data_IF_485784932359
#
_entry.id   IF_485784932359
#
_cell.length_a   1.000
_cell.length_b   1.000
_cell.length_c   1.000
_cell.angle_alpha   90.00
_cell.angle_beta   90.00
_cell.angle_gamma   90.00
#
_symmetry.space_group_name_H-M   'P 1'
#
loop_
_entity.id
_entity.type
_entity.pdbx_description
1 polymer ?
#
# COMPACT_ATOMS: atom_id res chain seq x y z
N UNK A 1 0.36 -7.13 -3.08
CA UNK A 1 1.58 -8.04 -3.13
C UNK A 1 1.77 -8.02 -4.62
N UNK A 2 1.99 -6.45 -5.53
CA UNK A 2 2.66 -6.64 -6.38
C UNK A 2 4.07 -5.70 -6.10
N UNK A 3 3.70 -4.68 -5.23
CA UNK A 3 5.20 -3.75 -4.96
C UNK A 3 5.87 -5.03 -4.01
N UNK A 4 5.85 -5.95 -3.48
CA UNK A 4 6.68 -6.79 -2.75
C UNK A 4 8.21 -7.16 -3.79
N UNK A 5 7.61 -7.66 -5.52
CA UNK A 5 8.71 -8.22 -6.27
C UNK A 5 9.70 -6.79 -6.63
N UNK A 6 8.88 -5.78 -6.49
CA UNK A 6 9.94 -4.14 -6.78
C UNK A 6 10.18 -4.00 -5.69
N UNK A 7 10.25 -4.18 -4.15
CA UNK A 7 10.51 -3.75 -2.96
C UNK A 7 11.91 -5.08 -2.75
N UNK A 8 11.81 -6.28 -3.30
CA UNK A 8 12.42 -7.14 -3.05
C UNK A 8 13.92 -6.61 -3.61
N UNK A 9 13.99 -6.40 -5.02
CA UNK A 9 14.58 -5.84 -5.52
C UNK A 9 15.72 -4.63 -5.36
N UNK A 10 14.85 -3.38 -5.08
CA UNK A 10 15.50 -2.50 -3.89
C UNK A 10 16.27 -2.76 -2.50
N UNK A 11 15.67 -3.59 -2.17
CA UNK A 11 16.04 -3.81 -1.12
C UNK A 11 17.37 -4.67 -1.27
N UNK A 12 17.66 -5.56 -2.13
CA UNK A 12 18.98 -6.07 -2.37
C UNK A 12 19.89 -5.04 -2.88
N UNK A 13 19.30 -4.13 -3.97
CA UNK A 13 20.14 -2.98 -4.28
C UNK A 13 20.69 -1.91 -2.94
N UNK A 14 20.33 -1.91 -2.51
CA UNK A 14 20.21 -1.13 -1.30
C UNK A 14 21.02 -1.65 0.30
N UNK A 15 21.03 -2.90 -0.16
CA UNK A 15 21.82 -3.63 1.52
C UNK A 15 20.47 -3.72 2.28
N UNK A 16 19.52 -2.89 2.04
CA UNK A 16 18.01 -2.36 3.48
C UNK A 16 16.89 -3.87 3.68
N UNK A 17 16.57 -4.18 5.09
CA UNK A 17 15.50 -4.57 5.15
C UNK A 17 14.42 -4.37 4.20
N UNK A 18 13.48 -6.10 4.44
CA UNK A 18 11.96 -5.37 3.32
C UNK A 18 11.11 -5.64 4.22
N UNK A 19 10.44 -5.22 4.83
CA UNK A 19 8.85 -5.53 4.76
C UNK A 19 7.97 -5.39 3.93
N UNK A 20 6.27 -5.83 4.49
CA UNK A 20 5.37 -5.60 4.15
C UNK A 20 4.02 -4.92 4.69
N UNK A 21 3.93 -3.74 4.16
CA UNK A 21 2.94 -2.82 4.53
C UNK A 21 1.33 -3.49 4.08
N UNK A 22 0.36 -3.81 4.81
CA UNK A 22 -0.71 -5.00 4.48
C UNK A 22 -2.01 -3.59 4.27
N UNK A 23 -2.04 -3.42 3.05
CA UNK A 23 -3.55 -2.16 2.67
C UNK A 23 -4.13 -3.04 1.83
N UNK A 24 -5.83 -2.66 2.52
CA UNK A 24 -7.06 -2.90 2.02
C UNK A 24 -7.80 -1.84 1.67
N UNK A 25 -8.48 -2.09 0.04
CA UNK A 25 -9.99 -1.04 0.00
C UNK A 25 -11.05 -0.97 0.52
N UNK A 26 -11.83 -0.23 0.97
CA UNK A 26 -13.08 -0.49 1.47
C UNK A 26 -13.52 0.45 0.62
N UNK A 27 -14.65 -0.79 -0.13
CA UNK A 27 -15.64 -0.73 -1.18
C UNK A 27 -16.81 -0.26 -1.30
N UNK A 28 -17.75 0.49 -1.81
CA UNK A 28 -19.09 0.36 -1.88
C UNK A 28 -19.92 -0.66 -2.06
N UNK A 29 -20.88 -0.60 -1.51
CA UNK A 29 -21.70 -2.05 -1.49
C UNK A 29 -21.79 -2.73 -2.45
N UNK A 30 -22.32 -1.99 -3.70
CA UNK A 30 -22.78 -2.48 -4.84
C UNK A 30 -21.68 -2.81 -6.13
N UNK A 31 -20.69 -2.05 -5.76
CA UNK A 31 -19.36 -1.67 -6.67
C UNK A 31 -18.31 -2.00 -5.76
N UNK A 32 -17.48 -3.13 -5.06
CA UNK A 32 -16.25 -3.55 -4.38
C UNK A 32 -15.37 -2.96 -4.54
N UNK A 33 -15.03 -3.02 -6.01
CA UNK A 33 -13.84 -1.56 -6.84
C UNK A 33 -13.62 -0.58 -6.94
N UNK A 34 -14.95 0.17 -6.24
CA UNK A 34 -15.19 1.53 -6.19
C UNK A 34 -14.27 1.92 -4.81
N UNK A 35 -13.75 2.48 -4.55
CA UNK A 35 -12.90 2.83 -3.25
C UNK A 35 -13.63 3.81 -2.74
N UNK A 36 -14.17 3.35 -1.28
CA UNK A 36 -14.91 4.79 -0.60
C UNK A 36 -13.45 4.89 0.65
N UNK A 37 -12.97 4.01 0.63
CA UNK A 37 -11.43 4.26 1.50
C UNK A 37 -10.49 3.22 1.26
N UNK A 38 -9.91 3.26 2.22
CA UNK A 38 -8.83 2.04 2.57
C UNK A 38 -7.83 1.92 4.00
N UNK A 39 -7.60 1.20 4.26
CA UNK A 39 -6.90 0.71 5.86
C UNK A 39 -5.56 -0.01 5.75
N UNK A 40 -4.88 0.12 6.50
CA UNK A 40 -3.18 -0.25 6.36
C UNK A 40 -3.06 -0.54 7.45
N UNK A 41 -1.77 -2.12 8.08
CA UNK A 41 -2.13 -2.60 8.92
C UNK A 41 -1.02 -1.60 9.81
N UNK A 42 -0.86 -1.19 11.26
CA UNK A 42 -0.08 -0.09 11.71
C UNK A 42 1.40 -0.55 12.12
N UNK A 43 1.54 -1.80 10.96
CA UNK A 43 2.93 -2.50 11.36
C UNK A 43 3.62 -2.80 12.68
N UNK A 44 2.79 -3.58 13.85
CA UNK A 44 2.86 -3.43 14.81
C UNK A 44 1.88 -2.61 15.79
N UNK A 45 1.55 -1.41 15.26
CA UNK A 45 0.27 -0.33 15.84
C UNK A 45 -0.84 -0.46 15.68
N UNK A 46 -1.54 0.36 15.73
CA UNK A 46 -2.76 0.77 15.19
C UNK A 46 -2.97 1.21 14.22
N UNK A 47 -4.19 0.06 13.41
CA UNK A 47 -4.49 0.40 11.86
C UNK A 47 -4.61 1.44 11.56
N UNK A 48 -4.38 2.26 10.20
CA UNK A 48 -4.51 3.65 9.50
C UNK A 48 -6.03 3.17 9.06
N UNK A 49 -6.99 3.49 8.83
CA UNK A 49 -8.07 4.24 8.22
C UNK A 49 -8.12 5.27 7.85
N UNK A 50 -8.30 5.27 6.50
CA UNK A 50 -9.10 6.43 5.79
C UNK A 50 -9.95 6.16 5.15
N UNK A 51 -11.60 6.94 5.48
CA UNK A 51 -12.84 7.05 4.42
C UNK A 51 -13.04 8.82 3.88
N UNK A 52 -13.37 8.61 2.41
CA UNK A 52 -13.74 9.64 1.83
C UNK A 52 -14.95 9.75 2.08
N UNK A 53 -15.79 10.88 3.33
CA UNK A 53 -16.46 11.19 4.14
C UNK A 53 -17.45 11.70 2.71
N UNK A 54 -17.05 12.41 1.77
CA UNK A 54 -17.64 13.08 0.69
C UNK A 54 -18.26 12.43 0.10
N UNK A 55 -17.61 11.52 -0.40
CA UNK A 55 -18.02 10.11 -1.60
C UNK A 55 -19.03 9.41 -0.81
N UNK A 56 -18.73 9.43 0.38
CA UNK A 56 -19.91 8.62 1.26
C UNK A 56 -21.33 8.85 1.21
N UNK A 57 -20.96 10.21 1.88
CA UNK A 57 -22.56 11.39 2.00
C UNK A 57 -22.84 11.53 0.32
N UNK A 58 -22.25 11.30 -0.74
CA UNK A 58 -22.20 12.21 -2.21
C UNK A 58 -23.48 10.66 -2.46
N UNK A 59 -22.90 9.65 -2.46
CA UNK A 59 -23.51 8.30 -2.35
C UNK A 59 -24.09 7.58 -1.52
N UNK A 60 -24.37 8.17 -0.65
CA UNK A 60 -25.61 8.09 0.67
C UNK A 60 -25.68 6.43 1.02
N UNK A 61 -23.98 6.08 1.49
CA UNK A 61 -23.86 5.35 2.19
C UNK A 61 -24.00 5.34 3.61
N UNK A 62 -24.59 4.13 4.14
CA UNK A 62 -25.13 3.80 5.65
C UNK A 62 -23.59 3.89 6.47
N UNK A 63 -23.67 4.73 7.55
CA UNK A 63 -22.53 4.48 8.34
C UNK A 63 -22.37 3.31 8.98
N UNK A 64 -23.35 2.66 8.96
CA UNK A 64 -23.33 1.25 9.64
C UNK A 64 -22.60 0.00 8.72
N UNK A 65 -22.71 0.40 7.52
CA UNK A 65 -21.90 -0.09 6.15
C UNK A 65 -20.62 -0.16 6.81
N UNK A 66 -20.33 1.15 6.60
CA UNK A 66 -18.60 1.68 6.56
C UNK A 66 -18.11 1.36 7.81
N UNK A 67 -18.55 0.98 9.16
CA UNK A 67 -18.26 0.55 10.09
C UNK A 67 -18.18 -0.74 10.11
N UNK A 68 -19.36 -1.92 9.50
CA UNK A 68 -18.91 -3.30 9.63
C UNK A 68 -17.89 -3.77 8.20
N UNK A 69 -18.08 -2.87 7.30
CA UNK A 69 -16.79 -3.34 6.15
C UNK A 69 -15.56 -2.69 6.70
N UNK A 70 -15.32 -1.95 7.48
CA UNK A 70 -14.32 -1.55 8.25
C UNK A 70 -14.05 -2.60 8.65
N UNK A 71 -14.48 -3.05 9.88
CA UNK A 71 -13.99 -3.74 10.70
C UNK A 71 -13.88 -5.55 9.80
N UNK A 72 -14.79 -5.81 9.01
CA UNK A 72 -14.59 -6.73 8.40
C UNK A 72 -12.99 -6.72 7.08
N UNK A 73 -12.63 -5.72 6.69
CA UNK A 73 -11.28 -5.68 5.94
C UNK A 73 -10.20 -5.70 7.36
N UNK A 74 -10.49 -4.97 8.27
CA UNK A 74 -9.27 -5.27 9.41
C UNK A 74 -8.87 -6.71 9.81
N UNK A 75 -10.36 -7.24 10.16
CA UNK A 75 -10.06 -9.11 9.91
C UNK A 75 -9.37 -9.39 8.98
N UNK A 76 -9.46 -9.31 7.83
CA UNK A 76 -8.57 -9.84 6.71
C UNK A 76 -7.32 -9.82 6.62
N UNK A 77 -6.87 -8.50 7.12
CA UNK A 77 -5.96 -8.13 6.71
C UNK A 77 -5.23 -8.35 8.09
N UNK A 78 -5.31 -8.52 9.09
CA UNK A 78 -4.76 -9.45 10.27
C UNK A 78 -4.65 -10.72 10.10
N UNK A 79 -5.63 -11.50 9.26
CA UNK A 79 -5.41 -13.04 8.88
C UNK A 79 -4.22 -12.97 7.55
N UNK A 80 -3.90 -11.91 6.50
CA UNK A 80 -2.86 -12.07 5.93
C UNK A 80 -1.88 -11.75 6.39
N UNK A 81 -2.12 -10.55 7.74
CA UNK A 81 -0.32 -10.48 8.22
C UNK A 81 0.28 -12.01 8.78
N UNK A 82 -0.61 -12.63 9.59
CA UNK A 82 -0.49 -14.49 10.19
C UNK A 82 0.31 -14.57 8.98
N UNK A 83 -0.22 -15.09 7.85
CA UNK A 83 0.52 -15.84 6.54
C UNK A 83 1.79 -15.26 5.87
N UNK A 84 1.38 -14.05 5.88
CA UNK A 84 2.58 -13.10 5.36
C UNK A 84 3.94 -13.09 6.59
N UNK A 85 3.65 -12.48 7.46
CA UNK A 85 4.89 -12.65 8.55
C UNK A 85 5.15 -13.36 9.70
N UNK A 86 4.11 -14.33 9.68
CA UNK A 86 4.08 -15.43 10.59
C UNK A 86 4.33 -14.82 11.99
N UNK A 87 5.86 -14.91 12.55
CA UNK A 87 6.44 -14.27 14.09
C UNK A 87 7.70 -13.42 13.62
N UNK A 88 7.83 -12.93 12.21
CA UNK A 88 8.95 -11.95 12.02
C UNK A 88 8.32 -10.31 12.45
N UNK A 89 8.94 -10.21 13.43
CA UNK A 89 9.07 -8.59 13.84
C UNK A 89 8.79 -7.59 12.79
N UNK A 90 8.01 -6.66 12.75
CA UNK A 90 8.38 -5.73 12.03
C UNK A 90 9.39 -5.11 11.91
N UNK A 91 9.68 -4.40 10.68
CA UNK A 91 10.88 -3.81 10.59
C UNK A 91 10.82 -2.42 11.21
N UNK A 92 11.95 -1.92 12.20
CA UNK A 92 11.95 -0.72 12.73
C UNK A 92 12.02 0.54 11.75
N UNK A 93 11.37 1.10 11.43
CA UNK A 93 11.76 2.47 10.48
C UNK A 93 11.76 3.82 11.12
N UNK A 94 11.35 3.76 12.62
CA UNK A 94 12.03 4.94 13.48
C UNK A 94 13.01 5.86 12.99
N UNK A 95 13.21 7.15 13.08
CA UNK A 95 14.48 7.55 12.35
C UNK A 95 15.21 7.13 11.82
N UNK A 96 14.35 6.08 10.58
CA UNK A 96 15.58 5.91 9.35
C UNK A 96 14.69 6.15 8.09
N UNK A 97 15.09 5.96 6.86
CA UNK A 97 14.53 6.32 5.68
C UNK A 97 13.69 5.07 5.37
N UNK A 98 12.18 5.60 5.08
CA UNK A 98 11.46 4.35 4.84
C UNK A 98 11.19 4.56 3.20
N UNK A 99 11.87 4.04 2.41
CA UNK A 99 10.90 3.28 0.96
C UNK A 99 9.80 2.79 1.00
N UNK A 100 8.49 3.71 0.51
CA UNK A 100 7.50 2.93 0.20
C UNK A 100 7.02 2.57 -1.12
N UNK A 101 7.22 1.00 -1.43
CA UNK A 101 6.87 0.93 -3.20
C UNK A 101 5.84 -0.30 -3.16
N UNK A 102 5.12 0.52 -4.41
CA UNK A 102 4.11 -0.40 -5.25
C UNK A 102 4.24 -1.07 -6.65
N UNK A 103 3.60 -1.69 -7.16
CA UNK A 103 3.71 -1.80 -8.71
C UNK A 103 3.18 -1.02 -9.84
N UNK A 104 2.54 -0.08 -9.22
CA UNK A 104 1.69 1.02 -9.59
C UNK A 104 1.31 2.24 -9.25
N UNK A 105 0.73 2.74 -9.72
CA UNK A 105 -0.58 3.85 -8.96
C UNK A 105 -1.66 4.39 -9.90
N UNK A 106 -2.68 4.02 -9.37
CA UNK A 106 -3.88 4.56 -10.63
C UNK A 106 -4.26 5.40 -9.91
N UNK A 107 -5.20 5.07 -8.48
CA UNK A 107 -5.80 6.07 -8.25
C UNK A 107 -5.38 6.84 -6.91
N UNK A 108 -4.11 6.02 -6.27
CA UNK A 108 -3.80 6.67 -5.09
C UNK A 108 -3.99 6.45 -4.02
N UNK A 109 -5.25 5.91 -3.84
CA UNK A 109 -6.18 5.83 -2.26
C UNK A 109 -5.23 5.22 -1.53
N UNK A 110 -5.20 3.74 -1.92
CA UNK A 110 -3.87 2.71 -1.41
C UNK A 110 -2.76 3.49 -0.97
N UNK A 111 -2.39 3.92 -1.59
CA UNK A 111 -0.79 4.73 -1.35
C UNK A 111 -0.88 5.56 -0.15
N UNK A 112 -2.10 6.35 -0.47
CA UNK A 112 -1.90 7.60 0.62
C UNK A 112 -2.53 7.17 1.85
N UNK A 113 -2.74 5.69 2.23
CA UNK A 113 -3.59 5.26 3.41
C UNK A 113 -1.59 4.69 3.74
N UNK A 114 -0.94 4.11 3.22
CA UNK A 114 -0.07 3.64 2.80
C UNK A 114 1.32 4.40 3.43
N UNK A 115 1.49 5.70 3.30
CA UNK A 115 2.23 6.67 3.02
C UNK A 115 2.04 7.10 4.51
N UNK A 116 0.74 7.16 4.94
CA UNK A 116 0.42 7.57 6.07
C UNK A 116 0.49 6.78 7.39
N UNK A 117 0.16 5.72 7.05
CA UNK A 117 1.08 4.19 8.04
C UNK A 117 2.12 4.56 8.53
N UNK A 118 2.91 4.80 7.32
CA UNK A 118 4.59 4.72 7.85
C UNK A 118 4.96 6.03 8.15
N UNK A 119 4.23 7.06 8.01
CA UNK A 119 4.50 8.54 8.88
C UNK A 119 4.22 8.61 10.17
N UNK A 120 3.62 7.61 10.75
CA UNK A 120 2.92 7.62 12.04
C UNK A 120 4.32 6.68 12.75
N UNK A 121 5.05 5.93 12.35
CA UNK A 121 5.67 5.13 12.88
C UNK A 121 7.18 6.18 12.53
N UNK A 122 7.63 7.27 12.19
CA UNK A 122 8.17 7.94 12.83
C UNK A 122 9.87 8.20 11.85
N UNK A 123 9.49 8.05 10.93
CA UNK A 123 10.60 7.96 9.54
C UNK A 123 11.49 8.97 9.91
N UNK A 124 12.74 9.19 9.68
CA UNK A 124 13.50 10.61 9.47
C UNK A 124 13.29 11.07 7.96
N UNK A 125 12.92 10.21 7.07
CA UNK A 125 12.41 10.36 5.74
C UNK A 125 11.73 9.75 5.28
N UNK A 126 10.77 9.52 3.97
CA UNK A 126 10.00 8.84 3.74
C UNK A 126 9.95 9.00 1.75
N UNK A 127 10.24 7.99 1.81
CA UNK A 127 10.40 7.80 -0.38
C UNK A 127 9.34 6.91 -0.89
N UNK A 128 8.58 7.67 -1.70
CA UNK A 128 7.76 6.96 -2.46
C UNK A 128 8.72 6.45 -3.61
N UNK A 129 8.19 5.30 -3.85
CA UNK A 129 9.11 5.10 -5.05
C UNK A 129 8.47 3.64 -5.95
N UNK A 130 8.15 3.83 -7.25
CA UNK A 130 6.96 3.17 -8.39
C UNK A 130 7.66 3.11 -9.40
N UNK A 131 7.33 2.29 -10.38
CA UNK A 131 7.82 2.12 -12.04
C UNK A 131 6.97 3.00 -12.72
N UNK A 132 5.60 3.14 -11.98
CA UNK A 132 4.50 3.61 -12.94
C UNK A 132 3.66 4.67 -12.27
N UNK A 133 3.40 5.87 -12.47
CA UNK A 133 2.05 6.76 -12.00
C UNK A 133 1.15 7.42 -13.08
N UNK A 134 -0.32 7.55 -12.78
CA UNK A 134 -0.69 8.85 -13.18
C UNK A 134 -0.10 9.65 -13.00
N UNK A 135 -0.17 10.85 -13.74
CA UNK A 135 0.85 12.21 -13.30
C UNK A 135 -0.37 13.02 -12.45
N UNK A 136 -1.32 12.72 -12.64
CA UNK A 136 -2.22 13.70 -11.28
C UNK A 136 -2.23 13.04 -10.15
N UNK A 137 -2.25 12.11 -10.05
CA UNK A 137 -1.83 11.06 -9.03
C UNK A 137 -0.95 11.26 -8.11
N UNK A 138 0.43 11.10 -9.24
CA UNK A 138 1.37 11.42 -8.67
C UNK A 138 1.36 13.28 -8.04
N UNK A 139 1.50 14.03 -8.50
CA UNK A 139 0.87 15.23 -7.96
C UNK A 139 0.09 15.55 -6.68
N UNK A 140 -0.70 14.70 -6.73
CA UNK A 140 -1.37 14.77 -5.09
C UNK A 140 -1.22 14.14 -4.18
N UNK A 141 0.13 12.86 -4.41
CA UNK A 141 0.50 12.56 -3.35
C UNK A 141 1.84 13.15 -3.24
N UNK A 142 2.24 13.99 -3.66
CA UNK A 142 3.74 14.76 -3.61
C UNK A 142 3.47 15.23 -1.99
N UNK A 143 2.48 15.73 -1.50
CA UNK A 143 2.86 16.17 0.13
C UNK A 143 3.02 14.86 1.34
N UNK A 144 2.52 13.84 0.88
CA UNK A 144 2.19 12.86 1.65
C UNK A 144 3.89 12.28 1.82
N UNK A 145 5.12 12.09 0.87
CA UNK A 145 6.17 11.52 1.17
C UNK A 145 7.39 12.68 0.89
N UNK A 146 8.48 13.04 1.61
CA UNK A 146 9.45 13.93 1.34
C UNK A 146 10.00 13.91 0.14
N UNK A 147 10.34 12.26 -0.89
CA UNK A 147 10.34 12.53 -2.33
C UNK A 147 9.77 11.72 -3.06
N UNK A 148 9.45 11.34 -4.20
CA UNK A 148 8.84 10.71 -4.91
C UNK A 148 9.34 10.20 -6.35
N UNK A 149 9.94 9.30 -6.41
CA UNK A 149 10.63 8.15 -7.71
C UNK A 149 9.67 7.64 -8.67
N UNK A 150 9.58 7.84 -9.55
CA UNK A 150 8.49 7.27 -10.50
C UNK A 150 9.17 7.14 -11.88
N UNK A 151 9.30 5.74 -12.45
CA UNK A 151 9.83 5.63 -13.65
C UNK A 151 9.64 6.08 -15.07
N UNK A 152 8.14 6.03 -15.01
CA UNK A 152 7.11 6.31 -16.05
C UNK A 152 6.11 7.06 -15.36
N UNK A 153 6.34 8.28 -15.72
CA UNK A 153 4.80 9.38 -15.34
C UNK A 153 3.64 9.17 -16.53
N UNK A 154 2.49 8.49 -16.25
CA UNK A 154 1.83 8.45 -17.77
C UNK A 154 0.33 9.21 -17.37
N UNK A 155 0.28 10.00 -18.80
CA UNK A 155 -0.48 10.96 -19.46
C UNK A 155 -1.86 9.48 -19.72
N UNK A 156 -2.34 9.47 -18.43
CA UNK A 156 -3.92 8.72 -19.06
C UNK A 156 -3.56 7.17 -18.82
N UNK A 157 -3.16 6.54 -17.63
CA UNK A 157 -3.16 5.66 -17.06
C UNK A 157 -4.21 4.48 -17.53
N UNK A 158 -4.24 3.80 -18.52
CA UNK A 158 -5.14 2.87 -18.44
C UNK A 158 -5.19 1.59 -17.33
N UNK A 159 -4.32 0.47 -17.56
CA UNK A 159 -4.12 -0.42 -16.81
C UNK A 159 -2.52 -0.13 -16.31
N UNK A 160 -2.23 -0.56 -14.96
CA UNK A 160 -0.49 -0.65 -14.30
C UNK A 160 0.76 -1.94 -15.54
N UNK A 161 -0.48 -2.99 -15.99
CA UNK A 161 -0.24 -3.96 -16.35
C UNK A 161 0.54 -3.78 -17.72
N UNK A 162 -0.08 -2.71 -18.19
CA UNK A 162 0.68 -2.42 -20.10
C UNK A 162 1.72 -1.97 -19.58
N UNK A 163 2.15 -1.52 -18.52
CA UNK A 163 3.51 -1.17 -18.68
C UNK A 163 4.88 -2.45 -18.24
N UNK A 164 4.20 -3.68 -18.25
CA UNK A 164 5.17 -4.85 -17.42
C UNK A 164 4.99 -5.85 -18.84
N UNK A 165 6.22 -6.33 -19.05
CA UNK A 165 6.68 -7.44 -19.99
C UNK A 165 6.07 -9.10 -19.54
N UNK A 166 6.06 -8.83 -18.14
CA UNK A 166 5.12 -9.47 -17.44
C UNK A 166 4.61 -9.37 -16.06
N UNK A 167 3.12 -9.44 -15.85
CA UNK A 167 2.82 -8.48 -15.25
C UNK A 167 1.30 -9.87 -14.42
N UNK A 168 1.65 -11.03 -13.95
CA UNK A 168 1.33 -11.69 -13.16
C UNK A 168 0.81 -11.42 -11.98
N UNK A 169 -0.11 -12.25 -11.24
CA UNK A 169 -0.59 -11.94 -9.77
C UNK A 169 0.02 -12.88 -9.03
N UNK A 170 0.82 -11.94 -8.12
CA UNK A 170 1.79 -12.83 -7.27
C UNK A 170 0.71 -13.55 -6.47
N UNK A 171 1.08 -15.26 -5.86
CA UNK A 171 0.53 -16.21 -5.08
C UNK A 171 1.12 -15.72 -3.77
N UNK A 172 0.72 -16.18 -2.74
CA UNK A 172 1.23 -16.47 -1.54
C UNK A 172 2.07 -16.32 -1.20
N UNK A 173 2.55 -17.51 -1.71
CA UNK A 173 3.66 -18.43 -1.78
C UNK A 173 4.89 -17.89 -2.29
N UNK A 174 4.82 -16.98 -3.44
CA UNK A 174 5.86 -16.09 -3.82
C UNK A 174 6.07 -15.12 -2.83
N UNK A 175 5.18 -14.05 -2.81
CA UNK A 175 5.16 -13.17 -1.53
C UNK A 175 6.24 -13.75 -0.48
N UNK A 176 5.95 -14.84 0.30
CA UNK A 176 6.65 -15.88 1.66
C UNK A 176 7.90 -15.65 1.19
N UNK A 177 8.42 -16.16 -0.01
CA UNK A 177 9.43 -16.91 -0.60
C UNK A 177 10.47 -15.14 -0.07
N UNK A 178 9.85 -14.59 -0.53
CA UNK A 178 10.51 -13.07 -1.05
C UNK A 178 10.89 -12.45 -0.24
N UNK A 179 10.09 -12.65 0.92
CA UNK A 179 10.28 -11.82 2.24
C UNK A 179 11.10 -13.08 3.03
N UNK A 180 11.25 -14.29 3.05
CA UNK A 180 12.18 -15.10 3.59
C UNK A 180 13.61 -14.38 3.30
N UNK A 181 13.36 -14.39 2.03
CA UNK A 181 15.02 -14.09 1.55
C UNK A 181 16.01 -12.33 2.14
N UNK A 182 15.04 -11.90 2.07
CA UNK A 182 15.29 -10.75 2.08
C UNK A 182 15.81 -10.27 3.41
N UNK A 183 16.82 -9.43 3.86
CA UNK A 183 17.71 -9.55 4.73
C UNK A 183 16.46 -8.76 5.84
N UNK A 184 16.95 -9.05 7.40
CA UNK A 184 16.12 -8.79 8.41
C UNK A 184 16.95 -7.50 8.78
#
# INVERSE_FOLDING_TARGET
RGGVAIGFEIACRLDAPLDILLVRKIGVPWQPELALGALADGGGGPPEVFIDERRAAALAIPPDYVRDETERQLAELERRRRIYCADRPPVEVAGRTAIVVDDGIATGATMRVALRAVRRRGPASMVLAVPVAAVDTLAALAGEADEAVCVEVAKGLGAIGYYYEDFHQMSDDEVIDLLARSKE
#
